data_IF_800316439420
#
_entry.id   IF_800316439420
#
_cell.length_a   1.000
_cell.length_b   1.000
_cell.length_c   1.000
_cell.angle_alpha   90.00
_cell.angle_beta   90.00
_cell.angle_gamma   90.00
#
_symmetry.space_group_name_H-M   'P 1'
#
loop_
_entity.id
_entity.type
_entity.pdbx_description
1 polymer ?
#
# COMPACT_ATOMS: atom_id res chain seq x y z
N UNK A 1 7.30 -0.77 25.84
CA UNK A 1 7.15 -0.51 24.04
C UNK A 1 5.98 0.61 23.92
N UNK A 2 4.88 0.80 23.78
CA UNK A 2 3.87 1.67 23.94
C UNK A 2 4.32 3.71 24.32
N UNK A 3 5.25 3.24 25.70
CA UNK A 3 5.30 4.33 26.16
C UNK A 3 6.74 5.56 25.23
N UNK A 4 7.39 4.71 25.02
CA UNK A 4 8.65 4.64 24.56
C UNK A 4 8.03 5.10 23.08
N UNK A 5 7.26 4.68 22.44
CA UNK A 5 6.52 5.33 21.15
C UNK A 5 6.52 6.54 20.96
N UNK A 6 5.41 6.82 22.14
CA UNK A 6 4.56 7.92 22.38
C UNK A 6 5.70 9.11 22.54
N UNK A 7 6.91 8.44 23.67
CA UNK A 7 8.41 9.80 23.92
C UNK A 7 8.84 9.98 22.26
N UNK A 8 8.80 8.96 21.51
CA UNK A 8 10.38 9.54 20.13
C UNK A 8 8.40 10.17 19.56
N UNK A 9 7.73 9.87 19.11
CA UNK A 9 6.39 10.75 18.52
C UNK A 9 6.17 12.03 19.13
N UNK A 10 6.32 12.32 19.93
CA UNK A 10 6.40 13.80 20.85
C UNK A 10 7.58 14.43 20.37
N UNK A 11 8.75 13.74 20.42
CA UNK A 11 10.18 14.43 20.75
C UNK A 11 10.26 14.15 19.09
N UNK A 12 9.60 13.79 18.15
CA UNK A 12 9.72 14.12 16.45
C UNK A 12 8.47 15.13 16.32
N UNK A 13 8.32 16.11 16.95
CA UNK A 13 6.63 16.91 16.79
C UNK A 13 5.59 16.38 16.33
N UNK A 14 5.07 15.11 17.01
CA UNK A 14 3.66 14.85 16.35
C UNK A 14 2.71 15.60 16.92
N UNK A 15 1.75 15.76 15.93
CA UNK A 15 0.70 17.10 16.61
C UNK A 15 0.06 16.67 17.87
N UNK A 16 -0.73 15.29 17.80
CA UNK A 16 -1.00 14.36 18.81
C UNK A 16 -0.23 13.12 18.82
N UNK A 17 -0.58 12.79 20.46
CA UNK A 17 -0.38 11.57 20.69
C UNK A 17 -0.72 11.03 21.72
N UNK A 18 -1.85 9.84 21.53
CA UNK A 18 -2.86 9.25 22.83
C UNK A 18 -2.39 7.74 22.75
N UNK A 19 -2.23 7.51 23.76
CA UNK A 19 -2.13 6.44 24.56
C UNK A 19 -3.46 5.47 25.23
N UNK A 20 -3.57 4.01 24.90
CA UNK A 20 -4.83 3.91 25.21
C UNK A 20 -4.64 3.60 27.10
N UNK A 21 -5.57 3.83 27.68
CA UNK A 21 -5.38 4.13 29.14
C UNK A 21 -6.20 2.54 29.94
N UNK A 22 -7.33 1.68 28.82
CA UNK A 22 -7.76 0.80 29.06
C UNK A 22 -8.12 -0.03 27.78
N UNK A 23 -8.10 -1.25 28.21
CA UNK A 23 -9.11 -2.00 27.03
C UNK A 23 -9.79 -1.39 25.99
N UNK A 24 -11.06 -0.58 26.51
CA UNK A 24 -12.15 -0.07 25.67
C UNK A 24 -11.49 0.70 24.41
N UNK A 25 -10.30 1.56 25.23
CA UNK A 25 -9.67 2.28 24.29
C UNK A 25 -8.86 1.73 23.40
N UNK A 26 -8.17 0.86 23.89
CA UNK A 26 -7.59 -0.02 22.89
C UNK A 26 -8.04 -0.41 21.74
N UNK A 27 -9.17 -1.06 22.42
CA UNK A 27 -9.96 -1.68 20.85
C UNK A 27 -10.69 -0.75 20.44
N UNK A 28 -11.04 0.51 20.87
CA UNK A 28 -11.81 1.48 20.08
C UNK A 28 -10.22 1.83 19.02
N UNK A 29 -9.09 2.11 19.17
CA UNK A 29 -8.09 2.65 17.98
C UNK A 29 -8.06 0.98 17.29
N UNK A 30 -7.98 0.21 17.76
CA UNK A 30 -8.08 -0.84 16.78
C UNK A 30 -9.03 -0.56 16.05
N UNK A 31 -9.92 -0.53 16.30
CA UNK A 31 -11.39 -0.47 15.78
C UNK A 31 -11.68 0.52 14.09
N UNK A 32 -10.44 1.31 14.69
CA UNK A 32 -10.45 2.76 13.60
C UNK A 32 -9.07 1.88 12.42
N UNK A 33 -8.04 1.57 12.73
CA UNK A 33 -7.27 0.62 12.34
C UNK A 33 -7.94 -0.34 11.31
N UNK A 34 -8.44 -0.79 11.54
CA UNK A 34 -9.08 -2.17 11.01
C UNK A 34 -10.37 -1.96 9.77
N UNK A 35 -11.06 -0.73 10.33
CA UNK A 35 -12.03 0.41 9.72
C UNK A 35 -11.49 1.04 8.47
N UNK A 36 -10.07 0.97 8.24
CA UNK A 36 -9.56 1.98 7.39
C UNK A 36 -10.16 1.54 5.83
N UNK A 37 -10.27 0.52 5.03
CA UNK A 37 -10.95 -0.21 4.08
C UNK A 37 -12.49 0.40 4.32
N UNK A 38 -13.31 -0.17 4.75
CA UNK A 38 -14.56 0.60 5.10
C UNK A 38 -15.19 2.01 4.99
N UNK A 39 -13.96 2.94 5.06
CA UNK A 39 -14.30 4.02 5.36
C UNK A 39 -14.03 4.88 3.74
N UNK A 40 -13.11 3.99 3.12
CA UNK A 40 -12.92 4.32 1.34
C UNK A 40 -14.33 3.94 0.89
N UNK A 41 -15.08 3.11 1.20
CA UNK A 41 -16.47 2.87 0.62
C UNK A 41 -17.68 3.64 1.25
N UNK A 42 -17.28 4.95 1.85
CA UNK A 42 -17.85 6.19 1.92
C UNK A 42 -17.35 7.07 0.98
N UNK A 43 -16.32 6.92 0.25
CA UNK A 43 -15.69 8.18 -0.23
C UNK A 43 -15.82 7.55 -1.85
N UNK A 44 -15.81 6.08 -1.98
CA UNK A 44 -16.11 5.75 -3.68
C UNK A 44 -16.92 5.09 -3.78
N UNK A 45 -17.40 4.31 -4.57
CA UNK A 45 -18.09 3.36 -4.81
C UNK A 45 -17.07 1.70 -5.51
N UNK A 46 -16.20 2.46 -5.46
CA UNK A 46 -14.87 1.45 -6.03
C UNK A 46 -13.77 1.44 -5.59
N UNK A 47 -12.49 1.06 -5.00
CA UNK A 47 -11.01 1.44 -5.20
C UNK A 47 -10.52 0.42 -5.64
N UNK A 48 -9.03 0.56 -6.24
CA UNK A 48 -8.27 -0.79 -6.19
C UNK A 48 -7.15 -0.74 -5.52
N UNK A 49 -6.82 -1.31 -4.70
CA UNK A 49 -5.28 -1.75 -3.84
C UNK A 49 -4.68 -2.20 -3.80
N UNK A 50 -3.41 -1.71 -3.80
CA UNK A 50 -2.07 -2.33 -4.00
C UNK A 50 -1.49 -2.44 -2.90
N UNK A 51 -0.36 -3.81 -3.08
CA UNK A 51 0.44 -3.95 -1.87
C UNK A 51 1.73 -4.11 -2.20
N UNK A 52 2.43 -2.81 -2.22
CA UNK A 52 3.68 -1.93 -2.11
C UNK A 52 4.61 -2.32 -1.02
N UNK A 53 5.75 -2.66 -1.27
CA UNK A 53 6.81 -2.73 -0.03
C UNK A 53 7.55 -1.77 -0.46
N UNK A 54 8.21 -0.71 0.06
CA UNK A 54 9.41 0.09 -0.03
C UNK A 54 10.65 -0.29 1.42
N UNK A 55 11.72 -0.03 1.30
CA UNK A 55 13.23 0.31 2.01
C UNK A 55 11.90 1.69 3.43
N UNK A 56 11.89 1.49 4.89
CA UNK A 56 11.68 2.25 5.25
C UNK A 56 11.89 3.59 5.31
N UNK A 57 13.20 3.80 5.04
CA UNK A 57 13.88 5.11 4.67
C UNK A 57 13.37 5.88 3.54
N UNK A 58 12.53 5.02 2.53
CA UNK A 58 11.98 5.43 1.21
C UNK A 58 10.88 5.92 1.43
N UNK A 59 10.32 5.13 2.59
CA UNK A 59 8.46 5.90 2.91
C UNK A 59 8.19 7.43 2.26
N UNK A 60 8.71 8.06 3.01
CA UNK A 60 8.24 9.69 2.78
C UNK A 60 8.43 9.94 1.40
N UNK A 61 9.68 9.81 0.29
CA UNK A 61 9.19 9.82 -0.93
C UNK A 61 8.61 9.20 -1.70
N UNK A 62 8.35 8.06 -1.37
CA UNK A 62 7.39 7.30 -2.05
C UNK A 62 5.98 7.36 -2.03
N UNK A 63 5.62 8.09 -1.04
CA UNK A 63 4.13 8.78 -0.21
C UNK A 63 4.10 10.22 -1.36
N UNK A 64 4.87 10.51 -1.60
CA UNK A 64 5.16 12.26 -1.90
C UNK A 64 5.25 12.09 -3.55
N UNK A 65 5.68 11.04 -3.85
CA UNK A 65 5.32 10.48 -5.42
C UNK A 65 3.98 10.13 -5.74
N UNK A 66 3.69 9.15 -5.01
CA UNK A 66 1.93 8.67 -5.14
C UNK A 66 1.55 9.91 -4.68
N UNK A 67 1.25 11.23 -4.15
CA UNK A 67 0.16 12.20 -4.36
C UNK A 67 0.77 12.76 -5.94
N UNK A 68 1.89 13.05 -6.40
CA UNK A 68 2.06 13.49 -7.45
C UNK A 68 1.28 13.00 -8.97
N UNK A 69 1.55 11.51 -8.65
CA UNK A 69 0.49 10.07 -9.43
C UNK A 69 -0.96 10.74 -9.37
N UNK A 70 -1.59 10.79 -7.93
CA UNK A 70 -2.96 11.32 -7.91
C UNK A 70 -3.13 12.52 -8.54
N UNK A 71 -2.16 13.35 -8.26
CA UNK A 71 -2.57 14.82 -9.02
C UNK A 71 -2.08 14.72 -10.78
N UNK A 72 -2.01 14.82 -11.02
CA UNK A 72 -1.23 14.08 -12.33
C UNK A 72 -2.50 13.30 -13.41
N UNK A 73 -3.04 12.03 -12.69
CA UNK A 73 -3.80 11.47 -12.98
C UNK A 73 -5.52 11.77 -12.59
N UNK A 74 -5.57 12.95 -11.72
CA UNK A 74 -6.66 13.46 -11.57
C UNK A 74 -7.85 12.31 -10.51
N UNK A 75 -7.30 10.70 -10.12
CA UNK A 75 -7.65 9.91 -9.21
C UNK A 75 -7.14 10.13 -7.98
N UNK A 76 -8.34 9.90 -7.44
CA UNK A 76 -8.04 10.24 -5.67
C UNK A 76 -7.26 9.08 -5.04
N UNK A 77 -5.95 9.10 -4.67
CA UNK A 77 -5.38 7.75 -4.36
C UNK A 77 -5.10 8.02 -2.22
N UNK A 78 -5.54 7.39 -1.56
CA UNK A 78 -5.68 7.07 -0.46
C UNK A 78 -4.56 5.99 -0.05
N UNK A 79 -4.26 6.57 1.20
CA UNK A 79 -3.09 5.05 1.62
C UNK A 79 -3.42 5.21 3.35
N UNK A 80 -3.61 3.51 3.31
CA UNK A 80 -3.13 2.98 4.94
C UNK A 80 -1.74 2.13 4.67
N UNK A 81 -0.71 2.27 5.59
CA UNK A 81 0.17 1.01 5.32
C UNK A 81 0.94 0.78 6.80
N UNK A 82 1.75 0.20 6.66
CA UNK A 82 2.46 -0.56 7.93
C UNK A 82 3.75 0.13 7.80
N UNK A 83 4.07 0.94 8.55
CA UNK A 83 5.24 1.91 8.53
C UNK A 83 6.05 1.16 9.23
N UNK A 84 6.16 -0.14 10.08
CA UNK A 84 7.56 -0.67 10.19
C UNK A 84 8.30 -1.42 9.62
N UNK A 85 6.94 -1.80 8.52
CA UNK A 85 7.80 -2.93 7.74
C UNK A 85 7.88 -2.69 6.03
N UNK A 86 7.17 -1.17 6.21
CA UNK A 86 7.48 -0.75 4.36
C UNK A 86 6.39 -0.81 3.54
N UNK A 87 5.45 -1.45 3.80
CA UNK A 87 4.35 -2.14 3.33
C UNK A 87 3.33 -1.06 2.93
N UNK A 88 3.06 -0.15 1.91
CA UNK A 88 2.55 0.70 1.80
C UNK A 88 0.85 -0.22 1.22
N UNK A 89 -0.17 0.37 1.24
CA UNK A 89 -1.84 0.03 0.55
C UNK A 89 -2.55 1.65 -0.11
N UNK A 90 -1.61 1.64 -0.83
CA UNK A 90 -2.55 2.77 -2.06
C UNK A 90 -3.56 2.36 -2.17
N UNK A 91 -4.62 3.29 -2.65
CA UNK A 91 -6.19 2.60 -2.71
C UNK A 91 -6.63 3.86 -4.09
N UNK A 92 -6.56 3.34 -5.13
CA UNK A 92 -7.08 4.40 -6.15
C UNK A 92 -8.63 4.35 -6.01
N UNK A 93 -8.84 5.52 -5.45
CA UNK A 93 -10.77 5.58 -5.72
C UNK A 93 -10.80 5.51 -7.29
N UNK A 94 -12.44 4.46 -7.40
CA UNK A 94 -13.04 5.13 -8.79
C UNK A 94 -14.79 4.81 -8.75
N UNK A 95 -14.89 4.90 -10.42
CA UNK A 95 -16.14 4.37 -10.21
C UNK A 95 -16.35 3.48 -11.38
N UNK A 96 -16.36 2.24 -11.28
CA UNK A 96 -16.48 0.84 -12.39
C UNK A 96 -17.68 1.27 -13.50
N UNK A 97 -19.07 1.90 -13.04
CA UNK A 97 -19.08 2.15 -14.32
C UNK A 97 -19.60 3.44 -14.76
N UNK A 98 -18.37 3.91 -15.06
CA UNK A 98 -17.36 5.17 -15.69
C UNK A 98 -16.30 4.43 -16.54
N UNK A 99 -16.82 4.61 -18.17
CA UNK A 99 -16.14 3.69 -19.32
C UNK A 99 -14.59 4.87 -19.04
N UNK A 100 -13.56 3.61 -19.25
CA UNK A 100 -12.56 3.83 -19.30
C UNK A 100 -11.95 3.67 -17.67
N UNK A 101 -12.48 4.53 -16.77
CA UNK A 101 -12.19 4.47 -15.41
C UNK A 101 -11.19 3.45 -14.94
N UNK A 102 -11.92 2.07 -14.87
CA UNK A 102 -11.21 0.37 -14.57
C UNK A 102 -9.97 0.57 -15.66
N UNK A 103 -9.54 0.69 -16.61
CA UNK A 103 -8.44 0.41 -17.55
C UNK A 103 -7.25 2.03 -16.92
N UNK A 104 -8.13 2.86 -16.53
CA UNK A 104 -7.03 3.94 -15.84
C UNK A 104 -6.24 3.48 -14.92
N UNK A 105 -7.10 2.75 -13.70
CA UNK A 105 -6.82 2.68 -12.29
C UNK A 105 -5.95 1.38 -12.35
N UNK A 106 -5.91 0.41 -13.19
CA UNK A 106 -4.70 -0.67 -13.87
C UNK A 106 -3.80 0.06 -14.08
N UNK A 107 -3.59 0.88 -14.84
CA UNK A 107 -2.18 1.34 -15.45
C UNK A 107 -1.28 2.37 -14.09
N UNK A 108 -2.33 3.09 -13.24
CA UNK A 108 -2.05 3.93 -11.80
C UNK A 108 -1.50 2.81 -10.99
N UNK A 109 -2.31 1.50 -11.01
CA UNK A 109 -1.34 0.87 -9.99
C UNK A 109 -0.82 -0.51 -10.27
N UNK A 110 -0.37 -0.20 -11.52
CA UNK A 110 1.16 -0.82 -12.67
C UNK A 110 2.05 0.43 -12.30
N UNK A 111 1.84 1.44 -12.31
CA UNK A 111 3.05 2.63 -11.86
C UNK A 111 3.52 2.97 -10.62
N UNK A 112 2.55 2.49 -9.65
CA UNK A 112 2.65 2.37 -8.18
C UNK A 112 3.90 1.21 -7.92
N UNK A 113 3.47 0.14 -8.20
CA UNK A 113 3.79 -0.95 -8.33
C UNK A 113 5.27 -1.02 -8.63
N UNK A 114 5.36 -0.29 -9.74
CA UNK A 114 6.65 -0.37 -10.58
C UNK A 114 7.78 0.47 -9.48
N UNK A 115 7.04 1.92 -9.08
CA UNK A 115 8.05 3.04 -8.25
C UNK A 115 8.30 2.56 -6.75
N UNK A 116 7.29 1.27 -6.67
CA UNK A 116 7.91 0.41 -5.25
C UNK A 116 9.00 -0.17 -5.46
N UNK A 117 9.06 -1.31 -7.00
CA UNK A 117 10.22 -1.82 -7.20
C UNK A 117 11.67 -0.79 -7.36
N UNK A 118 10.87 0.11 -8.16
CA UNK A 118 12.33 0.98 -8.27
C UNK A 118 12.90 1.58 -7.06
N UNK A 119 12.49 2.23 -6.31
CA UNK A 119 12.89 2.64 -4.86
C UNK A 119 13.61 1.26 -4.42
N UNK A 120 14.03 -0.09 -4.50
CA UNK A 120 14.15 -1.00 -3.90
C UNK A 120 13.64 -1.94 -3.60
N UNK A 121 12.23 -2.46 -3.34
CA UNK A 121 11.34 -2.89 -2.60
C UNK A 121 10.97 -4.29 -3.42
N UNK A 122 9.38 -4.52 -3.27
CA UNK A 122 8.94 -5.40 -3.82
C UNK A 122 7.07 -4.76 -4.11
N UNK A 123 6.36 -5.80 -5.30
CA UNK A 123 5.59 -5.94 -5.73
C UNK A 123 4.11 -6.29 -4.29
N UNK A 124 4.73 -6.59 -3.84
CA UNK A 124 3.71 -7.35 -2.42
C UNK A 124 4.29 -7.05 -1.10
N UNK A 125 3.26 -7.03 -0.67
CA UNK A 125 3.81 -7.53 0.95
C UNK A 125 3.11 -8.77 1.90
N UNK A 126 1.82 -8.85 1.50
CA UNK A 126 0.92 -9.76 2.23
C UNK A 126 0.08 -10.29 1.51
N UNK A 127 -0.87 -9.60 -0.01
CA UNK A 127 -1.21 -10.23 -0.45
C UNK A 127 -0.96 -11.38 -2.06
N UNK A 128 0.33 -11.38 -2.12
CA UNK A 128 0.65 -12.30 -3.34
C UNK A 128 0.51 -11.22 -4.63
N UNK A 129 0.85 -12.48 -5.72
CA UNK A 129 1.19 -11.91 -6.88
C UNK A 129 -0.17 -12.20 -7.32
N UNK A 130 -0.72 -13.46 -7.79
CA UNK A 130 -2.20 -13.41 -8.12
C UNK A 130 -2.51 -13.93 -9.46
N UNK A 131 -3.24 -13.45 -10.34
CA UNK A 131 -3.58 -13.39 -11.75
C UNK A 131 -3.50 -11.73 -11.98
N UNK A 132 -3.35 -10.47 -11.19
CA UNK A 132 -3.25 -9.38 -11.17
C UNK A 132 -2.34 -9.06 -11.77
N UNK A 133 -0.70 -9.35 -10.65
CA UNK A 133 0.22 -8.79 -10.93
C UNK A 133 1.49 -9.50 -11.51
N UNK A 134 0.64 -10.43 -12.23
CA UNK A 134 1.65 -11.56 -13.08
C UNK A 134 2.75 -11.17 -13.82
N UNK A 135 2.25 -10.20 -14.31
CA UNK A 135 3.50 -9.76 -14.94
C UNK A 135 4.56 -9.11 -14.55
N UNK A 136 3.51 -7.58 -13.50
CA UNK A 136 4.50 -7.11 -12.77
C UNK A 136 5.58 -7.76 -11.88
N UNK A 137 5.63 -8.79 -11.93
CA UNK A 137 6.35 -9.80 -10.77
C UNK A 137 8.33 -9.57 -11.56
N UNK A 138 8.21 -9.14 -13.29
CA UNK A 138 9.15 -8.48 -13.51
C UNK A 138 9.67 -7.40 -13.33
N UNK A 139 9.22 -7.04 -12.67
CA UNK A 139 9.83 -5.75 -12.55
C UNK A 139 10.78 -5.91 -10.76
N UNK A 140 10.79 -7.26 -10.25
CA UNK A 140 11.31 -7.87 -9.23
C UNK A 140 12.69 -8.39 -9.53
N UNK A 141 11.58 -9.75 -10.57
CA UNK A 141 12.57 -10.78 -10.60
C UNK A 141 12.88 -11.19 -12.23
N UNK A 142 13.94 -11.84 -12.03
CA UNK A 142 14.78 -11.77 -13.69
C UNK A 142 14.06 -12.81 -14.36
N UNK A 143 14.19 -12.81 -15.99
CA UNK A 143 13.51 -14.36 -16.53
C UNK A 143 14.19 -15.54 -16.29
N UNK A 144 15.33 -15.76 -15.55
CA UNK A 144 15.99 -16.91 -14.81
C UNK A 144 15.45 -17.09 -13.73
N UNK A 145 15.14 -15.95 -12.81
CA UNK A 145 14.17 -16.34 -10.85
C UNK A 145 13.36 -16.73 -11.35
N UNK A 146 12.39 -16.26 -12.95
CA UNK A 146 10.61 -16.76 -12.96
C UNK A 146 11.31 -18.25 -13.88
N UNK A 147 12.03 -18.77 -14.77
CA UNK A 147 12.21 -19.72 -14.93
C UNK A 147 12.81 -20.89 -13.66
N UNK A 148 13.28 -20.40 -12.98
CA UNK A 148 13.34 -21.37 -12.05
C UNK A 148 12.01 -21.77 -10.87
N UNK A 149 11.53 -20.78 -10.35
CA UNK A 149 9.96 -20.53 -9.83
C UNK A 149 9.42 -22.17 -10.80
N UNK A 150 9.24 -21.63 -11.98
CA UNK A 150 8.44 -22.16 -13.17
C UNK A 150 8.45 -23.95 -12.71
N UNK A 151 10.34 -24.12 -12.89
CA UNK A 151 10.48 -25.55 -12.69
C UNK A 151 10.43 -26.03 -11.49
N UNK A 152 9.77 -25.51 -9.93
CA UNK A 152 9.25 -25.82 -8.77
C UNK A 152 8.29 -26.16 -8.97
N UNK A 153 7.40 -25.25 -9.73
CA UNK A 153 5.92 -25.46 -9.93
C UNK A 153 5.29 -26.39 -10.40
N UNK A 154 6.35 -27.35 -11.38
CA UNK A 154 5.88 -27.86 -12.23
C UNK A 154 6.45 -29.49 -11.67
N UNK A 155 7.31 -29.94 -10.64
CA UNK A 155 7.06 -30.71 -9.76
C UNK A 155 6.14 -30.99 -8.98
N UNK A 156 5.58 -30.19 -8.63
CA UNK A 156 4.92 -29.71 -7.04
C UNK A 156 2.50 -30.29 -7.65
#
# INVERSE_FOLDING_TARGET
MARRMAECCRAEGAREVRLARDEAERQALWKGRKGAFSAMGRLSPDFYVMDGVVPRTRLPATLDAIGKISERTGFKICNVFHAGDGNLHPLVLFDGFKEGEYEQVLRIGDEILKLCADQGGSITGEHGIGLEKRENIRYVFSDQDLSVMDQVRRVF
#
